data_IF_705825349496
#
_entry.id   IF_705825349496
#
_cell.length_a   1.000
_cell.length_b   1.000
_cell.length_c   1.000
_cell.angle_alpha   90.00
_cell.angle_beta   90.00
_cell.angle_gamma   90.00
#
_symmetry.space_group_name_H-M   'P 1'
#
loop_
_entity.id
_entity.type
_entity.pdbx_description
1 polymer ?
#
# COMPACT_ATOMS: atom_id res chain seq x y z
N UNK A 1 -14.44 52.88 -13.20
CA UNK A 1 -15.19 51.79 -12.11
C UNK A 1 -14.67 50.34 -12.04
N UNK A 2 -13.76 50.23 -10.86
CA UNK A 2 -13.36 48.92 -10.71
C UNK A 2 -15.15 48.29 -10.02
N UNK A 3 -14.81 47.23 -10.56
CA UNK A 3 -16.03 46.03 -9.56
C UNK A 3 -15.30 45.48 -8.44
N UNK A 4 -15.83 45.41 -7.31
CA UNK A 4 -14.91 43.67 -6.76
C UNK A 4 -15.42 42.77 -6.48
N UNK A 5 -14.48 41.92 -5.80
CA UNK A 5 -14.41 40.37 -6.22
C UNK A 5 -15.66 39.76 -5.43
N UNK A 6 -16.89 38.76 -5.11
CA UNK A 6 -17.55 38.24 -4.59
C UNK A 6 -16.66 37.60 -3.55
N UNK A 7 -17.65 37.27 -2.19
CA UNK A 7 -17.30 36.66 -0.86
C UNK A 7 -17.25 35.30 -1.05
N UNK A 8 -16.13 34.61 -1.04
CA UNK A 8 -16.41 33.04 -0.68
C UNK A 8 -17.14 32.44 0.35
N UNK A 9 -18.36 31.74 0.41
CA UNK A 9 -19.05 31.26 1.26
C UNK A 9 -18.55 29.67 1.53
N UNK A 10 -18.44 29.04 2.94
CA UNK A 10 -17.75 28.02 2.94
C UNK A 10 -18.73 26.47 2.79
N UNK A 11 -17.85 26.00 2.50
CA UNK A 11 -18.47 24.32 1.56
C UNK A 11 -18.89 23.62 3.40
N UNK A 12 -20.04 23.35 3.14
CA UNK A 12 -21.09 22.34 4.15
C UNK A 12 -20.68 21.26 4.01
N UNK A 13 -20.18 20.35 5.22
CA UNK A 13 -20.15 18.62 5.02
C UNK A 13 -20.65 18.04 4.39
N UNK A 14 -21.26 17.27 3.40
CA UNK A 14 -21.21 16.63 2.96
C UNK A 14 -21.43 14.75 3.36
N UNK A 15 -21.99 14.38 4.52
CA UNK A 15 -22.10 13.00 5.09
C UNK A 15 -22.50 11.95 3.81
N UNK A 16 -21.60 11.21 3.36
CA UNK A 16 -21.31 10.18 2.44
C UNK A 16 -22.09 9.10 2.86
N UNK A 17 -23.81 8.48 2.21
CA UNK A 17 -23.43 7.50 2.23
C UNK A 17 -23.40 6.61 1.74
N UNK A 18 -22.20 5.75 2.15
CA UNK A 18 -21.90 4.26 1.39
C UNK A 18 -21.40 3.64 2.10
N UNK A 19 -22.65 3.53 3.12
CA UNK A 19 -22.65 1.56 4.10
C UNK A 19 -23.91 1.16 3.16
N UNK A 20 -23.51 0.33 2.05
CA UNK A 20 -24.38 -0.38 1.38
C UNK A 20 -23.76 -2.22 1.71
N UNK A 21 -24.15 -2.66 2.29
CA UNK A 21 -23.90 -4.18 2.07
C UNK A 21 -24.42 -4.88 0.28
N UNK A 22 -23.33 -5.30 0.11
CA UNK A 22 -22.85 -6.75 -0.74
C UNK A 22 -22.40 -7.50 -0.40
N UNK A 23 -22.24 -8.51 0.00
CA UNK A 23 -22.32 -10.10 -0.58
C UNK A 23 -21.79 -10.98 -0.65
N UNK A 24 -21.81 -11.81 -0.26
CA UNK A 24 -20.57 -13.21 -0.23
C UNK A 24 -20.82 -13.26 -1.88
N UNK A 25 -19.49 -12.82 -2.63
CA UNK A 25 -19.31 -13.42 -3.83
C UNK A 25 -18.79 -14.49 -3.89
N UNK A 26 -19.44 -15.45 -4.03
CA UNK A 26 -18.95 -16.92 -4.43
C UNK A 26 -18.15 -16.26 -5.95
N UNK A 27 -16.87 -16.47 -5.96
CA UNK A 27 -16.00 -16.20 -6.58
C UNK A 27 -16.31 -17.75 -7.77
N UNK A 28 -17.37 -18.31 -8.36
CA UNK A 28 -17.56 -19.10 -8.85
C UNK A 28 -16.76 -18.44 -10.45
N UNK A 29 -15.84 -19.33 -11.06
CA UNK A 29 -15.28 -19.26 -12.21
C UNK A 29 -16.43 -19.77 -13.31
N UNK A 30 -17.45 -18.90 -13.38
CA UNK A 30 -18.20 -19.07 -14.42
C UNK A 30 -18.08 -19.36 -16.09
N UNK A 31 -17.14 -18.40 -15.94
CA UNK A 31 -16.42 -18.29 -17.60
C UNK A 31 -15.34 -19.36 -17.74
N UNK A 32 -15.56 -20.69 -17.18
CA UNK A 32 -14.21 -21.41 -17.93
C UNK A 32 -15.26 -22.53 -18.69
N UNK A 33 -16.32 -22.90 -18.28
CA UNK A 33 -16.91 -24.15 -19.10
C UNK A 33 -16.70 -23.66 -20.81
N UNK A 34 -17.43 -23.01 -21.51
CA UNK A 34 -17.80 -22.28 -22.54
C UNK A 34 -15.91 -22.61 -23.62
N UNK A 35 -15.13 -22.06 -23.07
CA UNK A 35 -13.85 -22.16 -23.30
C UNK A 35 -13.50 -23.46 -24.00
N UNK A 36 -13.85 -24.23 -22.83
CA UNK A 36 -13.45 -25.75 -22.68
C UNK A 36 -14.02 -26.64 -23.96
N UNK A 37 -15.43 -26.22 -24.06
CA UNK A 37 -16.06 -27.27 -24.75
C UNK A 37 -15.61 -26.49 -25.98
N UNK A 38 -15.31 -25.34 -26.33
CA UNK A 38 -15.42 -25.23 -27.79
C UNK A 38 -13.91 -25.15 -28.26
N UNK A 39 -13.07 -25.40 -27.11
CA UNK A 39 -11.53 -25.95 -27.70
C UNK A 39 -11.60 -27.39 -27.73
N UNK A 40 -12.24 -27.92 -27.52
CA UNK A 40 -12.35 -29.93 -27.58
C UNK A 40 -13.34 -29.92 -28.74
N UNK A 41 -14.19 -29.19 -29.20
CA UNK A 41 -14.83 -29.40 -30.65
C UNK A 41 -14.21 -29.14 -31.28
N UNK A 42 -13.00 -27.89 -31.57
CA UNK A 42 -12.33 -27.61 -32.32
C UNK A 42 -10.98 -28.46 -33.04
N UNK A 43 -10.85 -29.18 -31.52
CA UNK A 43 -9.98 -30.38 -31.66
C UNK A 43 -9.87 -31.40 -32.24
N UNK A 44 -11.39 -32.07 -32.31
CA UNK A 44 -12.01 -33.32 -32.73
C UNK A 44 -12.02 -32.78 -34.67
N UNK A 45 -12.41 -31.40 -34.65
CA UNK A 45 -12.20 -30.83 -36.31
C UNK A 45 -11.09 -31.17 -37.09
N UNK A 46 -10.30 -30.62 -36.59
CA UNK A 46 -8.93 -30.46 -36.81
C UNK A 46 -8.38 -31.86 -36.50
N UNK A 47 -8.72 -32.89 -35.89
CA UNK A 47 -7.98 -34.32 -35.46
C UNK A 47 -6.88 -34.41 -34.93
N UNK A 48 -7.14 -33.49 -33.94
CA UNK A 48 -5.87 -33.67 -32.76
C UNK A 48 -5.49 -34.34 -31.88
N UNK A 49 -4.15 -35.36 -32.47
CA UNK A 49 -4.06 -36.71 -31.90
C UNK A 49 -3.61 -36.62 -30.31
N UNK A 50 -3.90 -35.08 -29.41
CA UNK A 50 -3.80 -35.69 -27.85
C UNK A 50 -5.24 -34.89 -27.27
N UNK A 51 -5.54 -34.71 -26.34
CA UNK A 51 -6.66 -34.43 -25.37
C UNK A 51 -6.09 -32.33 -25.13
N UNK A 52 -6.98 -31.70 -25.04
CA UNK A 52 -6.72 -30.15 -24.90
C UNK A 52 -6.47 -30.01 -23.78
N UNK A 53 -6.61 -30.66 -22.91
CA UNK A 53 -6.41 -30.47 -21.29
C UNK A 53 -4.68 -30.33 -21.24
N UNK A 54 -3.87 -31.22 -21.78
CA UNK A 54 -2.57 -31.60 -21.92
C UNK A 54 -1.30 -30.55 -22.40
N UNK A 55 -2.12 -29.71 -23.34
CA UNK A 55 -1.71 -27.97 -24.00
C UNK A 55 -1.43 -27.48 -22.89
N UNK A 56 -2.60 -26.85 -22.00
CA UNK A 56 -2.40 -26.15 -21.05
C UNK A 56 -1.47 -27.03 -19.69
N UNK A 57 -1.38 -28.32 -19.09
CA UNK A 57 -1.38 -28.51 -17.84
C UNK A 57 0.21 -29.26 -18.04
N UNK A 58 0.69 -29.31 -19.31
CA UNK A 58 2.48 -29.74 -19.41
C UNK A 58 3.24 -28.70 -19.36
N UNK A 59 4.56 -29.02 -18.56
CA UNK A 59 5.80 -27.86 -18.49
C UNK A 59 6.02 -27.70 -19.69
N UNK A 60 7.29 -26.53 -19.90
CA UNK A 60 7.52 -26.31 -21.16
C UNK A 60 8.08 -27.74 -21.67
N UNK A 61 9.20 -28.21 -21.42
CA UNK A 61 9.85 -29.09 -21.75
C UNK A 61 9.07 -30.44 -22.47
N UNK A 62 7.73 -31.06 -21.28
CA UNK A 62 7.05 -32.41 -21.70
C UNK A 62 5.64 -31.46 -22.93
N UNK A 63 5.67 -30.30 -22.69
CA UNK A 63 4.88 -30.02 -24.46
C UNK A 63 5.88 -30.28 -25.16
N UNK A 64 6.84 -30.21 -25.47
CA UNK A 64 8.15 -29.60 -26.58
C UNK A 64 8.31 -31.35 -27.11
N UNK A 65 8.46 -31.85 -26.12
CA UNK A 65 8.53 -33.36 -26.28
C UNK A 65 6.98 -34.09 -26.72
N UNK A 66 5.96 -33.65 -26.49
CA UNK A 66 4.70 -34.06 -26.87
C UNK A 66 4.53 -33.81 -28.39
N UNK A 67 4.68 -32.13 -28.59
CA UNK A 67 4.78 -31.51 -30.00
C UNK A 67 5.82 -32.73 -30.97
N UNK A 68 7.20 -33.30 -30.72
CA UNK A 68 7.71 -33.35 -31.53
C UNK A 68 7.52 -35.00 -31.95
N UNK A 69 6.83 -35.66 -30.91
CA UNK A 69 6.06 -37.24 -30.67
C UNK A 69 4.63 -36.85 -31.44
N UNK A 70 4.29 -35.97 -31.47
CA UNK A 70 3.24 -36.68 -32.53
C UNK A 70 3.52 -35.08 -34.19
N UNK A 71 3.66 -35.70 -35.69
CA UNK A 71 3.91 -35.05 -36.34
C UNK A 71 2.56 -34.11 -36.78
N UNK A 72 2.64 -33.05 -36.35
CA UNK A 72 1.08 -32.12 -36.78
C UNK A 72 1.52 -31.24 -37.66
N UNK A 73 0.12 -31.35 -38.24
CA UNK A 73 0.06 -29.91 -39.69
C UNK A 73 0.18 -28.87 -38.91
N UNK A 74 0.36 -28.05 -39.43
CA UNK A 74 0.43 -26.08 -39.37
C UNK A 74 -0.88 -25.70 -38.71
N UNK A 75 -1.85 -26.20 -39.33
CA UNK A 75 -2.65 -25.67 -38.53
C UNK A 75 -3.20 -26.59 -36.86
N UNK A 76 -2.74 -28.02 -36.69
CA UNK A 76 -2.87 -28.20 -35.29
C UNK A 76 -1.74 -27.41 -34.87
N UNK A 77 -0.46 -26.97 -34.92
CA UNK A 77 0.45 -26.28 -34.49
C UNK A 77 -0.18 -24.86 -34.36
N UNK A 78 -0.76 -23.68 -34.98
CA UNK A 78 -0.99 -23.33 -34.30
C UNK A 78 -2.44 -22.89 -33.16
N UNK A 79 -3.31 -23.69 -33.56
CA UNK A 79 -4.58 -24.25 -32.71
C UNK A 79 -4.03 -24.49 -31.04
N UNK A 80 -2.48 -25.44 -31.14
CA UNK A 80 -2.10 -26.19 -29.82
C UNK A 80 -1.63 -24.49 -29.14
N UNK A 81 -0.78 -24.06 -30.29
CA UNK A 81 -0.32 -22.60 -29.63
C UNK A 81 -1.11 -21.58 -28.97
N UNK A 82 -2.23 -21.77 -29.87
CA UNK A 82 -3.07 -20.54 -29.38
C UNK A 82 -3.55 -20.89 -27.89
N UNK A 83 -4.31 -21.97 -28.15
CA UNK A 83 -4.78 -22.55 -26.80
C UNK A 83 -3.70 -22.26 -25.57
N UNK A 84 -2.53 -23.11 -25.57
CA UNK A 84 -1.59 -22.64 -24.81
C UNK A 84 -1.17 -21.16 -24.56
N UNK A 85 -1.32 -20.33 -25.20
CA UNK A 85 -1.12 -19.00 -24.57
C UNK A 85 -2.62 -18.27 -24.39
N UNK A 86 -3.70 -18.65 -24.66
CA UNK A 86 -4.81 -17.85 -23.71
C UNK A 86 -4.64 -19.07 -22.40
N UNK A 87 -4.36 -19.97 -22.55
CA UNK A 87 -4.56 -20.67 -20.63
C UNK A 87 -3.37 -20.05 -19.97
N UNK A 88 -2.19 -19.60 -20.69
CA UNK A 88 -1.21 -18.63 -19.59
C UNK A 88 -1.86 -17.56 -19.28
N UNK A 89 -2.47 -16.97 -19.92
CA UNK A 89 -2.93 -15.47 -19.79
C UNK A 89 -3.84 -15.48 -18.99
N UNK A 90 -4.74 -16.47 -18.94
CA UNK A 90 -5.84 -16.83 -18.04
C UNK A 90 -5.45 -16.72 -16.46
N UNK A 91 -4.25 -17.84 -16.71
CA UNK A 91 -4.06 -18.07 -14.95
C UNK A 91 -2.78 -16.50 -14.73
N UNK A 92 -2.26 -15.80 -15.36
CA UNK A 92 -1.98 -15.05 -15.46
C UNK A 92 -2.82 -13.79 -14.96
N UNK A 93 -4.27 -13.20 -15.41
CA UNK A 93 -5.00 -12.28 -15.46
C UNK A 93 -5.11 -12.68 -13.45
N UNK A 94 -5.62 -14.25 -13.36
CA UNK A 94 -6.36 -14.32 -12.42
C UNK A 94 -5.06 -13.72 -10.75
N UNK A 95 -3.59 -13.92 -11.28
CA UNK A 95 -2.34 -13.97 -10.45
C UNK A 95 -2.55 -12.62 -10.55
N UNK A 96 -2.84 -11.66 -11.39
CA UNK A 96 -2.74 -10.34 -11.09
C UNK A 96 -3.84 -9.43 -10.65
N UNK A 97 -4.93 -9.95 -10.89
CA UNK A 97 -6.33 -9.80 -10.01
C UNK A 97 -6.08 -10.16 -8.51
N UNK A 98 -5.64 -11.60 -7.90
CA UNK A 98 -5.05 -11.87 -6.85
C UNK A 98 -4.18 -10.86 -5.99
N UNK A 99 -3.15 -10.61 -6.95
CA UNK A 99 -2.15 -9.55 -6.39
C UNK A 99 -2.37 -8.03 -5.87
N UNK A 100 -3.58 -7.38 -6.96
CA UNK A 100 -4.43 -6.31 -6.74
C UNK A 100 -5.01 -6.27 -5.30
N UNK A 101 -6.05 -7.66 -5.46
CA UNK A 101 -6.85 -7.37 -4.15
C UNK A 101 -5.67 -7.57 -2.76
N UNK A 102 -5.02 -8.85 -2.75
CA UNK A 102 -3.96 -8.73 -1.43
C UNK A 102 -3.46 -7.53 -1.29
N UNK A 103 -2.84 -6.88 -2.33
CA UNK A 103 -2.29 -5.46 -1.85
C UNK A 103 -3.77 -3.98 -1.37
N UNK A 104 -4.26 -4.14 -1.89
CA UNK A 104 -5.49 -3.00 -1.34
C UNK A 104 -5.70 -3.84 -0.11
N UNK A 105 -5.74 -5.18 0.50
CA UNK A 105 -6.04 -5.90 1.74
C UNK A 105 -5.05 -5.45 2.75
N UNK A 106 -3.73 -5.68 2.44
CA UNK A 106 -2.73 -5.07 2.82
C UNK A 106 -2.74 -3.58 3.16
N UNK A 107 -3.15 -2.76 2.36
CA UNK A 107 -3.03 -1.18 2.59
C UNK A 107 -4.66 -0.65 3.85
N UNK A 108 -5.28 -1.70 3.29
CA UNK A 108 -6.51 -1.42 4.41
C UNK A 108 -5.83 -2.28 6.07
N UNK A 109 -5.49 -2.82 6.13
CA UNK A 109 -4.81 -3.43 7.40
C UNK A 109 -4.20 -1.93 8.08
N UNK A 110 -2.91 -1.98 7.11
CA UNK A 110 -2.10 -0.30 7.23
C UNK A 110 -2.61 0.25 7.87
N UNK A 111 -3.71 0.80 7.07
CA UNK A 111 -4.57 1.96 7.23
C UNK A 111 -5.22 2.28 8.49
N UNK A 112 -5.63 0.87 9.01
CA UNK A 112 -6.63 0.84 10.33
C UNK A 112 -5.59 0.78 11.51
N UNK A 113 -4.32 -0.09 11.07
CA UNK A 113 -3.07 0.14 12.42
C UNK A 113 -2.55 1.62 12.13
N UNK A 114 -2.62 2.57 11.53
CA UNK A 114 -1.77 3.77 11.38
C UNK A 114 -3.04 4.63 12.45
N UNK A 115 -4.14 4.37 11.70
CA UNK A 115 -5.42 5.25 12.62
C UNK A 115 -5.43 4.38 14.24
N UNK A 116 -5.20 3.41 14.55
CA UNK A 116 -5.19 2.83 16.08
C UNK A 116 -3.96 3.24 16.67
N UNK A 117 -2.79 3.13 15.89
CA UNK A 117 -1.45 3.97 16.42
C UNK A 117 -1.89 5.69 17.14
N UNK A 118 -2.52 6.60 15.96
CA UNK A 118 -2.50 7.92 15.86
C UNK A 118 -3.69 7.96 17.42
N UNK A 119 -4.73 7.35 17.46
CA UNK A 119 -5.52 7.35 18.48
C UNK A 119 -5.10 7.07 19.59
N UNK A 120 -4.16 6.06 20.12
CA UNK A 120 -3.13 6.24 20.83
C UNK A 120 -2.77 7.27 21.55
N UNK A 121 -1.56 7.72 20.76
CA UNK A 121 -0.79 8.88 20.99
C UNK A 121 -1.19 9.86 20.92
N UNK A 122 -2.66 10.33 20.50
CA UNK A 122 -3.32 11.13 20.89
C UNK A 122 -4.03 11.41 22.13
N UNK A 123 -4.18 10.36 22.98
CA UNK A 123 -4.10 9.91 24.14
C UNK A 123 -3.75 10.46 25.45
N UNK A 124 -2.31 9.64 24.51
CA UNK A 124 -0.83 10.10 25.54
C UNK A 124 -0.36 11.53 25.62
N UNK A 125 -0.83 12.26 24.75
CA UNK A 125 -0.20 13.81 24.13
C UNK A 125 -1.50 14.54 25.35
N UNK A 126 -2.81 13.93 25.39
CA UNK A 126 -4.10 14.57 26.30
C UNK A 126 -3.54 14.58 27.73
N UNK A 127 -3.31 13.09 28.31
CA UNK A 127 -2.53 12.84 29.64
C UNK A 127 -1.35 13.21 29.95
N UNK A 128 -0.33 13.87 28.85
CA UNK A 128 1.01 14.56 29.29
C UNK A 128 0.59 15.57 29.39
N UNK A 129 -0.31 16.26 28.63
CA UNK A 129 -0.82 17.80 28.79
C UNK A 129 -1.36 17.59 30.27
N UNK A 130 -2.26 17.02 30.92
CA UNK A 130 -3.41 16.98 31.67
C UNK A 130 -2.52 17.08 32.95
N UNK A 131 -1.52 16.25 33.19
CA UNK A 131 -0.47 15.94 34.26
C UNK A 131 0.87 17.20 34.39
N UNK A 132 0.93 17.91 32.69
CA UNK A 132 2.32 19.02 32.69
C UNK A 132 0.56 20.41 33.70
N UNK A 133 -0.61 20.44 33.45
CA UNK A 133 -1.08 21.44 33.84
C UNK A 133 -1.12 21.27 35.43
N UNK A 134 -1.25 19.70 36.01
CA UNK A 134 -1.60 19.66 37.19
C UNK A 134 -0.40 20.13 38.49
N UNK A 135 0.61 19.36 37.66
CA UNK A 135 1.85 19.80 38.02
C UNK A 135 2.61 21.30 38.03
N UNK A 136 1.63 22.36 37.37
CA UNK A 136 2.47 23.56 37.31
C UNK A 136 1.33 24.13 38.28
N UNK A 137 0.13 23.75 38.45
CA UNK A 137 -1.02 24.29 39.26
C UNK A 137 -0.34 24.06 40.68
N UNK A 138 -0.01 23.01 41.40
CA UNK A 138 0.60 21.98 42.16
C UNK A 138 2.16 23.32 42.71
N UNK A 139 3.00 23.57 41.56
CA UNK A 139 3.76 24.09 41.93
C UNK A 139 3.35 25.65 41.88
N UNK A 140 2.55 26.46 41.41
CA UNK A 140 1.88 27.55 42.10
C UNK A 140 1.08 27.89 43.07
N UNK A 141 0.52 26.73 43.39
CA UNK A 141 0.25 26.42 45.17
C UNK A 141 0.79 26.11 46.48
N UNK A 142 2.31 25.45 45.78
CA UNK A 142 3.31 25.49 46.88
C UNK A 142 3.79 26.71 47.14
N UNK A 143 4.07 27.52 46.19
CA UNK A 143 4.49 28.95 45.89
C UNK A 143 4.41 30.13 46.21
N UNK A 144 3.00 30.37 45.75
CA UNK A 144 1.72 30.48 46.87
C UNK A 144 1.76 31.40 48.54
N UNK A 145 2.14 29.21 48.85
CA UNK A 145 2.69 29.33 50.38
C UNK A 145 3.37 30.37 51.07
N UNK A 146 4.58 29.39 50.09
CA UNK A 146 6.12 29.56 50.18
C UNK A 146 6.46 31.23 50.75
N UNK A 147 5.53 32.16 49.41
CA UNK A 147 5.79 33.84 49.44
C UNK A 147 4.87 34.27 50.59
N UNK A 148 3.50 33.98 51.55
CA UNK A 148 3.19 34.48 51.86
C UNK A 148 3.77 34.20 53.71
N UNK A 149 4.43 32.85 53.71
CA UNK A 149 5.50 32.75 54.98
C UNK A 149 6.73 33.43 55.00
N UNK A 150 7.19 33.68 54.03
CA UNK A 150 8.51 34.31 53.79
C UNK A 150 8.66 35.99 53.24
N UNK A 151 7.74 36.53 53.59
CA UNK A 151 7.77 38.52 53.44
C UNK A 151 8.47 38.93 52.31
N UNK A 152 9.23 38.52 51.46
CA UNK A 152 9.72 39.82 49.98
C UNK A 152 10.51 38.54 49.08
N UNK A 153 10.14 38.77 47.73
CA UNK A 153 10.62 39.36 47.09
C UNK A 153 10.54 38.98 45.36
N UNK A 154 10.52 40.80 45.05
CA UNK A 154 9.35 40.75 43.78
C UNK A 154 9.58 40.16 42.04
N UNK A 155 11.57 39.69 42.78
CA UNK A 155 11.89 39.31 41.03
C UNK A 155 11.59 37.96 40.66
N UNK A 156 11.61 36.96 41.94
CA UNK A 156 11.32 35.27 41.94
C UNK A 156 9.99 35.17 41.12
N UNK A 157 8.92 36.30 41.27
CA UNK A 157 7.86 36.33 40.76
C UNK A 157 7.74 36.46 39.14
N UNK A 158 8.71 37.37 38.55
CA UNK A 158 8.59 37.12 37.33
C UNK A 158 8.91 36.39 36.19
N UNK A 159 9.91 35.36 36.82
CA UNK A 159 10.63 34.42 35.75
C UNK A 159 8.96 33.36 36.00
N UNK A 160 8.99 33.01 37.30
CA UNK A 160 7.71 32.09 37.45
C UNK A 160 6.48 32.50 36.36
N UNK A 161 6.25 33.91 36.01
CA UNK A 161 4.93 34.18 35.36
C UNK A 161 5.59 33.57 34.10
N UNK A 162 6.78 33.66 33.65
CA UNK A 162 6.93 32.87 32.21
C UNK A 162 6.88 31.65 32.44
N UNK A 163 7.30 30.42 33.12
CA UNK A 163 6.67 29.55 33.43
C UNK A 163 5.22 28.39 33.61
N UNK A 164 4.26 29.70 33.66
CA UNK A 164 2.74 29.61 33.73
C UNK A 164 2.62 29.79 32.64
N UNK A 165 3.23 30.51 31.42
CA UNK A 165 1.98 30.90 30.63
C UNK A 165 1.39 29.57 30.00
N UNK A 166 0.62 29.24 29.30
CA UNK A 166 -0.08 28.24 28.06
C UNK A 166 0.83 28.52 27.10
N UNK A 167 1.51 29.29 26.34
CA UNK A 167 1.96 29.62 25.31
C UNK A 167 3.76 29.64 25.00
N UNK A 168 4.20 29.14 26.42
CA UNK A 168 5.78 29.29 26.11
C UNK A 168 6.09 28.35 25.79
N UNK A 169 7.22 28.78 24.81
CA UNK A 169 7.55 27.69 23.92
C UNK A 169 8.82 26.44 24.73
N UNK A 170 8.47 25.37 24.64
CA UNK A 170 9.35 24.24 25.39
C UNK A 170 10.39 24.46 24.73
N UNK A 171 11.42 25.39 25.48
CA UNK A 171 13.01 25.71 24.66
C UNK A 171 13.50 23.83 25.44
N UNK A 172 13.80 23.41 24.57
CA UNK A 172 14.34 21.94 24.89
C UNK A 172 16.15 22.31 25.58
N UNK A 173 15.91 21.30 26.88
CA UNK A 173 17.10 21.71 27.56
C UNK A 173 18.02 21.09 26.95
N UNK A 174 19.09 22.15 26.39
CA UNK A 174 20.02 21.95 25.57
C UNK A 174 21.59 21.11 26.95
N UNK A 175 21.41 20.04 26.70
CA UNK A 175 22.41 18.99 27.29
C UNK A 175 22.02 17.78 27.13
N UNK A 176 22.46 17.75 25.48
CA UNK A 176 22.70 16.38 24.81
C UNK A 176 23.88 16.44 24.60
N UNK A 177 24.87 15.60 25.34
CA UNK A 177 26.24 15.70 25.08
C UNK A 177 26.62 15.62 23.60
N UNK A 178 27.72 15.87 23.12
CA UNK A 178 28.70 15.29 21.97
C UNK A 178 28.22 14.10 21.48
N UNK A 179 27.46 13.55 20.86
CA UNK A 179 28.11 12.57 19.97
C UNK A 179 28.04 12.98 18.73
N UNK A 180 28.91 13.29 17.95
CA UNK A 180 29.66 13.45 16.80
C UNK A 180 29.05 12.35 15.73
N UNK A 181 28.33 12.75 14.92
CA UNK A 181 27.56 12.23 13.97
C UNK A 181 28.94 12.44 13.12
N UNK A 182 29.63 10.95 12.70
CA UNK A 182 30.11 10.66 11.56
C UNK A 182 28.78 10.65 11.00
N UNK A 183 29.01 11.41 9.76
CA UNK A 183 28.40 11.14 8.18
C UNK A 183 28.50 9.95 7.75
N UNK A 184 27.77 9.31 7.59
CA UNK A 184 27.73 7.49 7.12
C UNK A 184 27.54 8.34 5.63
N UNK A 185 28.33 8.21 4.27
CA UNK A 185 27.92 8.21 3.29
C UNK A 185 27.25 7.20 2.79
N UNK A 186 25.91 7.28 2.28
CA UNK A 186 25.26 6.42 1.55
C UNK A 186 25.36 6.39 0.62
N UNK A 187 26.88 5.64 0.15
CA UNK A 187 27.23 5.47 -0.85
C UNK A 187 26.06 4.85 -2.25
N UNK A 188 25.53 5.46 -3.50
CA UNK A 188 24.65 4.58 -4.05
C UNK A 188 25.61 3.82 -4.95
N UNK A 189 26.17 2.14 -4.10
CA UNK A 189 26.41 1.27 -5.27
C UNK A 189 26.16 0.95 -6.35
N UNK A 190 26.82 1.58 -7.40
CA UNK A 190 26.37 1.48 -8.83
C UNK A 190 27.29 0.19 -8.87
N UNK A 191 27.46 -1.18 -9.19
CA UNK A 191 28.01 -2.10 -10.23
C UNK A 191 28.37 -3.04 -9.48
N UNK A 192 27.66 -4.28 -9.60
CA UNK A 192 28.30 -5.73 -10.04
C UNK A 192 27.59 -6.26 -11.30
N UNK A 193 28.49 -6.19 -11.80
CA UNK A 193 27.95 -6.55 -13.40
C UNK A 193 27.55 -7.96 -13.59
N UNK A 194 26.03 -7.96 -14.17
CA UNK A 194 25.56 -9.29 -14.28
C UNK A 194 25.74 -9.42 -15.78
N UNK A 195 26.70 -10.02 -16.51
CA UNK A 195 26.97 -10.70 -17.36
C UNK A 195 26.28 -9.79 -18.70
N UNK A 196 26.27 -9.55 -19.62
CA UNK A 196 25.07 -9.13 -20.50
C UNK A 196 25.14 -10.10 -22.05
N UNK A 197 24.62 -11.14 -21.28
CA UNK A 197 23.43 -11.99 -22.65
C UNK A 197 22.65 -12.71 -21.89
N UNK A 198 21.44 -11.50 -21.76
CA UNK A 198 19.83 -12.32 -21.49
C UNK A 198 19.19 -10.67 -22.41
N UNK A 199 19.59 -10.01 -23.49
CA UNK A 199 19.06 -9.47 -24.01
C UNK A 199 18.27 -10.31 -25.15
N UNK A 200 17.47 -11.11 -24.99
CA UNK A 200 16.25 -11.32 -25.96
C UNK A 200 15.69 -12.23 -25.50
N UNK A 201 14.29 -11.67 -24.69
CA UNK A 201 12.82 -12.40 -24.61
C UNK A 201 12.01 -11.48 -23.86
N UNK A 202 11.82 -10.23 -24.78
CA UNK A 202 10.52 -9.71 -24.56
C UNK A 202 9.38 -10.56 -25.30
N UNK A 203 8.48 -10.77 -23.64
CA UNK A 203 6.96 -10.69 -23.94
C UNK A 203 6.45 -10.02 -22.61
N UNK A 204 7.15 -9.42 -21.34
CA UNK A 204 6.55 -9.22 -20.44
C UNK A 204 5.89 -7.92 -20.13
N UNK A 205 7.06 -7.06 -21.23
CA UNK A 205 5.94 -5.13 -21.00
C UNK A 205 4.92 -5.14 -21.69
N UNK A 206 4.36 -6.33 -22.42
CA UNK A 206 3.05 -6.30 -23.09
C UNK A 206 1.68 -6.55 -21.89
N UNK A 207 2.31 -7.51 -21.01
CA UNK A 207 1.12 -7.95 -20.50
C UNK A 207 1.00 -7.01 -18.89
N UNK A 208 2.05 -6.22 -18.60
CA UNK A 208 1.70 -4.93 -17.39
C UNK A 208 0.96 -3.67 -17.86
N UNK A 209 0.56 -3.39 -19.32
CA UNK A 209 -0.07 -2.48 -20.10
C UNK A 209 -1.62 -2.96 -20.51
N UNK A 210 -1.69 -3.67 -20.21
CA UNK A 210 -3.39 -4.80 -20.13
C UNK A 210 -4.14 -4.93 -19.68
N UNK A 211 -3.54 -5.20 -18.23
CA UNK A 211 -4.20 -5.24 -16.65
C UNK A 211 -5.00 -3.47 -16.63
N UNK A 212 -4.62 -2.62 -17.07
CA UNK A 212 -5.34 -1.24 -16.98
C UNK A 212 -6.96 -1.32 -17.27
N UNK A 213 -7.54 -2.26 -18.31
CA UNK A 213 -8.54 -1.42 -18.71
C UNK A 213 -9.54 -2.92 -18.54
N UNK A 214 -10.73 -2.79 -17.61
CA UNK A 214 -11.73 -3.53 -16.78
C UNK A 214 -11.35 -3.98 -15.31
#
# INVERSE_FOLDING_TARGET
MIRPPPPTAPRQSEKSPYMSSLNSGDDSDLDTDGDTEANNKRAAEIQLPFPVEQISALSRSAFQQLLRQHQLTQDQMEFVHDVRRRSKNRVAAQRCRKRKLDGIHHLEIDVKKLKSQKERLLQERTELQQNLDETRQSLCGWFKIVSLESGSDQDHLQLLTKVSSPDAPVSSPSYLGKVEEYQIPIEMDHGAGVDPEYILEAPFAIYMLSCLIH
#
